data_IF_283632195166
#
_entry.id   IF_283632195166
#
_cell.length_a   1.000
_cell.length_b   1.000
_cell.length_c   1.000
_cell.angle_alpha   90.00
_cell.angle_beta   90.00
_cell.angle_gamma   90.00
#
_symmetry.space_group_name_H-M   'P 1'
#
loop_
_entity.id
_entity.type
_entity.pdbx_description
1 polymer ?
#
# COMPACT_ATOMS: atom_id res chain seq x y z
N UNK A 1 41.05 11.85 10.61
CA UNK A 1 40.34 11.27 11.46
C UNK A 1 39.03 11.72 11.31
N UNK A 2 38.47 13.25 11.75
CA UNK A 2 37.11 13.17 11.47
C UNK A 2 36.47 12.92 10.33
N UNK A 3 37.08 13.09 9.24
CA UNK A 3 35.99 12.49 8.19
C UNK A 3 35.74 10.84 8.17
N UNK A 4 36.70 10.20 9.10
CA UNK A 4 36.17 8.90 8.95
C UNK A 4 35.05 8.43 9.95
N UNK A 5 34.41 9.05 10.45
CA UNK A 5 34.00 9.22 12.15
C UNK A 5 32.34 9.76 11.51
N UNK A 6 32.46 10.75 10.75
CA UNK A 6 31.13 11.37 10.02
C UNK A 6 30.41 10.15 8.60
N UNK A 7 31.59 9.63 7.73
CA UNK A 7 31.22 8.56 7.24
C UNK A 7 30.76 7.53 8.15
N UNK A 8 31.40 6.63 9.09
CA UNK A 8 30.67 5.64 9.68
C UNK A 8 29.05 6.17 10.81
N UNK A 9 29.43 7.22 11.05
CA UNK A 9 28.13 7.50 11.42
C UNK A 9 26.70 7.59 10.35
N UNK A 10 26.51 7.89 9.19
CA UNK A 10 26.31 8.15 8.06
C UNK A 10 25.63 6.53 7.79
N UNK A 11 26.87 5.77 7.23
CA UNK A 11 26.70 4.25 7.36
C UNK A 11 26.00 3.53 8.16
N UNK A 12 26.09 3.76 9.32
CA UNK A 12 25.27 3.60 10.43
C UNK A 12 23.25 4.07 10.33
N UNK A 13 23.23 5.51 9.99
CA UNK A 13 22.36 5.80 9.63
C UNK A 13 21.65 5.28 8.92
N UNK A 14 21.94 5.00 7.40
CA UNK A 14 21.53 4.29 6.15
C UNK A 14 20.90 2.90 7.15
N UNK A 15 22.02 1.91 7.62
CA UNK A 15 21.56 0.81 8.19
C UNK A 15 20.53 0.84 8.98
N UNK A 16 19.97 1.77 9.64
CA UNK A 16 18.99 1.46 10.75
C UNK A 16 17.63 1.98 9.80
N UNK A 17 17.47 3.07 9.14
CA UNK A 17 16.84 3.21 7.92
C UNK A 17 16.49 1.77 6.97
N UNK A 18 16.86 1.36 6.38
CA UNK A 18 17.30 0.19 5.96
C UNK A 18 16.45 -1.30 6.76
N UNK A 19 16.48 -1.27 8.31
CA UNK A 19 16.27 -1.83 8.84
C UNK A 19 14.91 -1.96 9.45
N UNK A 20 14.39 -0.36 9.32
CA UNK A 20 13.00 -0.18 9.64
C UNK A 20 12.59 -0.72 8.15
N UNK A 21 12.66 -0.18 6.94
CA UNK A 21 12.05 -0.09 5.42
C UNK A 21 11.93 -1.97 5.43
N UNK A 22 12.29 -2.88 6.15
CA UNK A 22 12.59 -3.87 5.77
C UNK A 22 11.30 -4.15 6.76
N UNK A 23 11.61 -4.11 8.30
CA UNK A 23 10.43 -4.18 8.96
C UNK A 23 8.90 -3.59 8.58
N UNK A 24 8.73 -2.56 8.29
CA UNK A 24 7.25 -2.14 7.75
C UNK A 24 7.09 -2.87 6.55
N UNK A 25 7.92 -3.40 5.05
CA UNK A 25 7.35 -3.96 4.50
C UNK A 25 7.29 -5.41 4.50
N UNK A 26 7.58 -5.63 5.62
CA UNK A 26 7.12 -7.34 5.85
C UNK A 26 5.99 -7.80 6.72
N UNK A 27 5.69 -6.42 7.22
CA UNK A 27 4.19 -6.24 7.95
C UNK A 27 3.17 -6.20 6.99
N UNK A 28 3.43 -5.12 6.00
CA UNK A 28 3.02 -4.57 4.57
C UNK A 28 2.83 -5.99 4.03
N UNK A 29 3.36 -6.84 3.57
CA UNK A 29 3.07 -7.83 2.86
C UNK A 29 2.08 -8.79 3.35
N UNK A 30 2.63 -9.30 4.83
CA UNK A 30 1.83 -10.24 5.83
C UNK A 30 0.19 -9.65 5.28
N UNK A 31 0.42 -8.51 5.35
CA UNK A 31 -1.44 -7.95 5.46
C UNK A 31 -2.01 -8.11 4.43
N UNK A 32 -1.60 -7.55 3.32
CA UNK A 32 -2.00 -7.90 1.65
C UNK A 32 -2.15 -9.11 1.18
N UNK A 33 -1.19 -9.94 2.04
CA UNK A 33 -1.73 -11.72 2.02
C UNK A 33 -3.09 -11.76 2.74
N UNK A 34 -2.97 -11.06 3.88
CA UNK A 34 -4.02 -11.79 4.77
C UNK A 34 -5.56 -10.87 4.04
N UNK A 35 -5.20 -9.69 3.52
CA UNK A 35 -6.58 -9.77 3.00
C UNK A 35 -6.52 -10.22 1.80
N UNK A 36 -5.97 -10.46 0.70
CA UNK A 36 -5.86 -11.72 -0.40
C UNK A 36 -6.86 -12.86 -0.21
N UNK A 37 -5.94 -13.12 0.97
CA UNK A 37 -7.11 -14.70 1.06
C UNK A 37 -8.21 -14.74 1.90
N UNK A 38 -8.83 -13.56 2.06
CA UNK A 38 -9.84 -13.38 3.00
C UNK A 38 -11.34 -13.06 1.84
N UNK A 39 -10.76 -12.69 0.56
CA UNK A 39 -11.31 -12.48 -0.58
C UNK A 39 -12.27 -13.46 -0.69
N UNK A 40 -13.59 -13.59 -1.07
CA UNK A 40 -14.50 -14.40 -1.39
C UNK A 40 -14.63 -14.48 -3.07
N UNK A 41 -14.14 -15.14 -3.68
CA UNK A 41 -13.84 -15.31 -4.94
C UNK A 41 -14.99 -15.50 -5.48
N UNK A 42 -16.47 -15.33 -6.04
CA UNK A 42 -17.45 -15.96 -6.62
C UNK A 42 -17.12 -16.34 -7.93
N UNK A 43 -17.32 -17.72 -8.09
CA UNK A 43 -17.29 -18.40 -9.15
C UNK A 43 -18.73 -17.84 -10.65
N UNK A 44 -19.46 -17.28 -10.12
CA UNK A 44 -20.61 -17.21 -11.03
C UNK A 44 -20.84 -15.79 -11.32
N UNK A 45 -19.40 -15.35 -10.91
CA UNK A 45 -19.62 -13.53 -11.52
C UNK A 45 -18.98 -13.61 -12.60
N UNK A 46 -19.68 -13.79 -13.69
CA UNK A 46 -19.09 -14.23 -15.27
C UNK A 46 -20.18 -12.79 -16.01
N UNK A 47 -21.03 -12.61 -15.23
CA UNK A 47 -22.41 -11.74 -16.08
C UNK A 47 -21.12 -10.17 -16.23
N UNK A 48 -21.31 -9.47 -17.83
CA UNK A 48 -21.02 -8.63 -18.30
C UNK A 48 -21.35 -6.75 -16.90
N UNK A 49 -20.49 -6.43 -16.45
CA UNK A 49 -21.19 -5.46 -15.58
C UNK A 49 -21.12 -5.75 -13.98
N UNK A 50 -20.65 -6.94 -13.70
CA UNK A 50 -20.57 -7.48 -12.41
C UNK A 50 -19.36 -6.96 -12.21
N UNK A 51 -19.06 -6.16 -10.96
CA UNK A 51 -17.84 -5.95 -10.31
C UNK A 51 -17.62 -6.96 -9.36
N UNK A 52 -16.92 -8.20 -9.43
CA UNK A 52 -16.88 -8.77 -8.28
C UNK A 52 -15.71 -9.25 -7.91
N UNK A 53 -15.07 -9.57 -6.58
CA UNK A 53 -13.60 -9.69 -5.98
C UNK A 53 -13.13 -10.44 -6.68
N UNK A 54 -11.47 -10.18 -7.42
CA UNK A 54 -11.02 -11.35 -8.09
C UNK A 54 -10.00 -11.22 -7.33
N UNK A 55 -8.94 -12.25 -7.51
CA UNK A 55 -7.52 -12.59 -7.18
C UNK A 55 -6.64 -11.41 -7.30
N UNK A 56 -6.00 -10.56 -6.89
CA UNK A 56 -5.01 -9.49 -7.22
C UNK A 56 -6.07 -8.46 -7.11
N UNK A 57 -7.22 -8.15 -6.67
CA UNK A 57 -8.06 -7.19 -6.07
C UNK A 57 -7.45 -6.39 -4.68
N UNK A 58 -6.75 -5.29 -4.79
CA UNK A 58 -6.13 -4.71 -3.49
C UNK A 58 -7.40 -3.42 -3.21
N UNK A 59 -7.69 -3.34 -2.05
CA UNK A 59 -8.19 -2.03 -1.67
C UNK A 59 -7.50 -0.72 -2.16
N UNK A 60 -8.17 0.02 -1.78
CA UNK A 60 -7.89 1.86 -2.28
C UNK A 60 -7.15 2.32 -1.30
N UNK A 61 -5.90 2.81 -1.46
CA UNK A 61 -4.95 3.21 -0.49
C UNK A 61 -5.85 4.72 -0.39
N UNK A 62 -5.22 5.34 0.89
CA UNK A 62 -4.79 6.39 0.73
C UNK A 62 -4.49 7.60 -0.08
N UNK A 63 -5.05 7.98 -1.12
CA UNK A 63 -3.86 8.71 -2.27
C UNK A 63 -3.24 9.92 -2.23
N UNK A 64 -3.98 10.61 -0.44
CA UNK A 64 -3.28 12.35 -0.36
C UNK A 64 -3.00 12.11 0.84
N UNK A 65 -2.54 11.49 1.41
CA UNK A 65 -2.37 10.90 2.63
C UNK A 65 -2.67 11.77 3.95
N UNK A 66 -4.17 12.06 3.60
CA UNK A 66 -4.59 12.67 4.49
C UNK A 66 -5.50 11.66 5.57
N UNK A 67 -5.27 10.35 5.79
CA UNK A 67 -6.32 9.37 6.62
C UNK A 67 -7.47 8.95 5.92
N UNK A 68 -7.55 9.38 4.56
CA UNK A 68 -9.31 9.74 4.18
C UNK A 68 -9.10 8.43 3.04
N UNK A 69 -9.56 7.08 3.17
CA UNK A 69 -9.78 6.57 2.04
C UNK A 69 -10.35 6.87 1.28
N UNK A 70 -10.38 7.57 -0.33
CA UNK A 70 -11.36 8.16 -0.94
C UNK A 70 -12.52 7.04 -1.46
N UNK A 71 -13.94 7.29 -1.28
CA UNK A 71 -15.13 6.98 -1.33
C UNK A 71 -14.94 6.23 -2.70
N UNK A 72 -15.18 4.69 -2.80
CA UNK A 72 -15.43 4.08 -3.91
C UNK A 72 -16.80 4.36 -4.62
N UNK A 73 -17.62 4.87 -5.65
CA UNK A 73 -18.65 5.28 -5.82
C UNK A 73 -18.90 7.15 -6.51
N UNK A 74 -18.23 7.96 -6.06
CA UNK A 74 -18.53 9.01 -6.34
C UNK A 74 -17.62 10.00 -6.75
N UNK A 75 -17.14 9.81 -7.93
CA UNK A 75 -16.06 10.50 -8.64
C UNK A 75 -14.48 10.26 -8.62
N UNK A 76 -13.85 9.73 -8.91
CA UNK A 76 -12.43 9.44 -9.07
C UNK A 76 -11.40 9.55 -7.95
N UNK A 77 -11.33 8.62 -7.72
CA UNK A 77 -10.20 8.73 -6.35
C UNK A 77 -9.29 7.27 -6.46
N UNK A 78 -9.48 6.44 -6.88
CA UNK A 78 -8.80 4.59 -6.58
C UNK A 78 -9.35 4.13 -8.18
N UNK A 79 -10.01 4.95 -9.43
CA UNK A 79 -9.75 4.08 -10.42
C UNK A 79 -11.78 3.54 -10.53
N UNK A 80 -11.39 3.67 -12.34
CA UNK A 80 -12.97 2.71 -12.41
C UNK A 80 -12.63 0.95 -12.01
N UNK A 81 -13.77 0.70 -12.10
CA UNK A 81 -14.33 -1.14 -12.15
C UNK A 81 -13.29 -1.77 -13.41
N UNK A 82 -13.99 -0.91 -14.96
CA UNK A 82 -13.49 -1.41 -15.71
C UNK A 82 -12.13 -1.55 -16.32
N UNK A 83 -11.27 -0.75 -15.35
CA UNK A 83 -10.28 -0.15 -15.80
C UNK A 83 -9.78 1.05 -16.58
N UNK A 84 -10.47 1.70 -17.11
CA UNK A 84 -10.49 2.51 -17.73
C UNK A 84 -9.81 4.25 -17.51
N UNK A 85 -10.11 4.14 -16.16
CA UNK A 85 -9.67 5.52 -15.71
C UNK A 85 -9.06 5.56 -13.99
N UNK A 86 -7.91 6.27 -13.53
CA UNK A 86 -7.50 6.55 -12.14
C UNK A 86 -7.02 5.48 -11.65
N UNK A 87 -6.04 4.77 -12.41
CA UNK A 87 -5.77 3.22 -11.97
C UNK A 87 -4.32 3.89 -11.82
N UNK A 88 -3.72 5.02 -12.29
CA UNK A 88 -2.41 5.52 -11.89
C UNK A 88 -2.32 5.90 -10.25
N UNK A 89 -3.41 6.58 -9.64
CA UNK A 89 -3.55 7.05 -8.79
C UNK A 89 -3.10 5.96 -7.09
N UNK A 90 -3.46 4.62 -7.99
CA UNK A 90 -3.72 3.68 -6.59
C UNK A 90 -2.01 3.05 -6.65
N UNK A 91 -1.08 3.02 -7.49
CA UNK A 91 -0.09 2.28 -7.65
C UNK A 91 0.75 2.68 -6.84
N UNK A 92 2.03 2.00 -6.19
CA UNK A 92 3.10 2.25 -5.11
C UNK A 92 2.35 3.06 -3.98
N UNK A 93 1.23 2.53 -3.35
CA UNK A 93 0.86 3.17 -2.58
C UNK A 93 0.36 1.81 -1.97
N UNK A 94 0.21 1.55 -0.15
CA UNK A 94 -0.41 0.45 0.81
C UNK A 94 -1.59 1.33 1.00
N UNK A 95 -2.48 0.45 1.08
CA UNK A 95 -3.60 0.73 1.23
C UNK A 95 -4.08 0.20 3.49
N UNK A 96 -3.00 0.83 3.94
CA UNK A 96 -3.01 0.77 5.48
C UNK A 96 -3.83 0.80 6.24
N UNK A 97 -5.02 1.96 6.12
CA UNK A 97 -6.37 2.25 6.48
C UNK A 97 -7.05 0.67 6.80
N UNK A 98 -7.08 0.18 5.58
CA UNK A 98 -7.99 -0.42 4.81
C UNK A 98 -7.64 -2.27 5.66
N UNK A 99 -6.49 -2.27 5.73
CA UNK A 99 -5.49 -3.59 6.46
C UNK A 99 -5.01 -3.41 7.99
N UNK A 100 -5.71 -2.07 8.56
CA UNK A 100 -5.75 -2.34 9.90
C UNK A 100 -4.38 -1.87 10.31
N UNK A 101 -2.88 -1.67 9.71
CA UNK A 101 -1.70 -1.20 9.76
C UNK A 101 -1.21 -0.42 10.66
N UNK A 102 -2.34 0.56 11.25
CA UNK A 102 -2.04 1.82 11.75
C UNK A 102 -1.38 2.68 10.46
N UNK A 103 -0.74 3.73 10.77
CA UNK A 103 0.24 5.16 10.23
C UNK A 103 1.45 4.45 9.83
N UNK A 104 1.75 3.34 8.75
CA UNK A 104 3.42 2.68 8.83
C UNK A 104 4.06 3.61 7.71
N UNK A 105 5.05 3.48 8.27
CA UNK A 105 6.32 4.42 7.57
C UNK A 105 7.24 3.53 7.35
N UNK A 106 8.20 3.37 6.40
CA UNK A 106 9.54 3.40 5.68
C UNK A 106 10.70 3.94 6.90
N UNK A 107 11.81 3.82 6.98
CA UNK A 107 13.17 3.57 7.30
C UNK A 107 13.10 5.70 7.04
N UNK A 108 12.91 6.30 5.96
CA UNK A 108 12.93 7.64 5.40
C UNK A 108 12.15 8.17 6.39
N UNK A 109 10.59 7.88 6.37
CA UNK A 109 9.88 8.63 7.12
C UNK A 109 8.63 8.74 5.63
N UNK A 110 8.76 7.87 4.92
CA UNK A 110 7.98 7.73 3.70
C UNK A 110 6.43 7.00 4.27
N UNK A 111 5.42 7.45 4.04
CA UNK A 111 4.19 6.49 4.21
C UNK A 111 3.73 5.52 3.24
N UNK A 112 4.05 4.32 3.68
CA UNK A 112 4.12 3.37 3.03
C UNK A 112 2.20 3.02 1.66
#
# INVERSE_FOLDING_TARGET
ALLGDAKSLAQRAKLEESRKTVAALAEAKAALIGYAVSRQIDPNCTAPGNNCPRPGDLPCPDVNNDGVIPATGTGSSCGSASGSTGQASRLARLPWRTLDLGDVHDGTGEQL
#
